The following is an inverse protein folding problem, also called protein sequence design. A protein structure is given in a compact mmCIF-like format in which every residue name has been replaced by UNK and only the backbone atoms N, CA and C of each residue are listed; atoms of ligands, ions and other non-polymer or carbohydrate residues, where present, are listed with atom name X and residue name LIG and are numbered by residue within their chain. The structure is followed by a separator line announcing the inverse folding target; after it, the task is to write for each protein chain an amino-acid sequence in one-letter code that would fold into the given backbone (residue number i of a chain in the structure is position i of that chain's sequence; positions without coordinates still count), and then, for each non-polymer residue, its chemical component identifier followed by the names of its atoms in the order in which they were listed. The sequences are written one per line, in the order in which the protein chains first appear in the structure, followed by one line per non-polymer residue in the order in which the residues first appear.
data_IF_330687167577
#
_entry.id   IF_330687167577
#
_cell.length_a   1.000
_cell.length_b   1.000
_cell.length_c   1.000
_cell.angle_alpha   90.00
_cell.angle_beta   90.00
_cell.angle_gamma   90.00
#
_symmetry.space_group_name_H-M   'P 1'
#
loop_
_entity.id
_entity.type
_entity.pdbx_description
1 polymer ?
#
# COMPACT_ATOMS: atom_id res chain seq x y z
N UNK A 1 10.95 -10.61 3.45
CA UNK A 1 11.89 -10.55 4.83
C UNK A 1 11.27 -9.39 5.63
N UNK A 2 10.88 -9.47 7.04
CA UNK A 2 10.55 -8.31 7.73
C UNK A 2 11.94 -7.45 8.42
N UNK A 3 11.69 -6.40 8.20
CA UNK A 3 12.40 -5.09 9.25
C UNK A 3 11.76 -4.63 10.56
N UNK A 4 12.47 -4.82 11.61
CA UNK A 4 11.61 -3.88 12.90
C UNK A 4 12.52 -3.45 13.23
N UNK A 5 11.98 -1.91 13.98
CA UNK A 5 12.75 -0.81 14.72
C UNK A 5 12.59 0.29 13.66
N UNK A 6 11.71 -0.19 12.64
CA UNK A 6 11.59 1.69 11.36
C UNK A 6 10.96 2.47 12.14
N UNK A 7 11.48 3.36 12.79
CA UNK A 7 10.61 4.83 13.47
C UNK A 7 10.06 5.25 11.77
N UNK A 8 9.07 5.41 12.20
CA UNK A 8 7.66 6.39 11.45
C UNK A 8 7.27 5.26 10.60
N UNK A 9 7.54 4.31 10.57
CA UNK A 9 6.41 2.92 10.28
C UNK A 9 5.76 2.18 11.14
N UNK A 10 4.25 1.50 10.45
CA UNK A 10 3.04 1.45 11.49
C UNK A 10 4.07 0.10 12.26
N UNK A 11 3.46 -0.10 13.43
CA UNK A 11 4.16 -1.16 14.27
C UNK A 11 5.82 -0.95 14.48
N UNK A 12 6.24 -0.22 13.83
CA UNK A 12 7.83 -0.16 13.88
C UNK A 12 8.32 -0.97 12.86
N UNK A 13 7.71 -1.73 11.55
CA UNK A 13 7.91 -2.75 11.11
C UNK A 13 7.63 -2.31 9.66
N UNK A 14 8.80 -3.02 8.39
CA UNK A 14 8.21 -3.29 7.25
C UNK A 14 8.61 -4.42 6.62
N UNK A 15 7.67 -4.82 5.36
CA UNK A 15 7.91 -6.17 5.07
C UNK A 15 8.49 -5.60 3.67
N UNK A 16 9.87 -6.36 2.96
CA UNK A 16 10.71 -6.26 2.45
C UNK A 16 11.18 -6.86 1.19
N UNK A 17 11.06 -6.80 -0.28
CA UNK A 17 11.42 -7.99 -1.14
C UNK A 17 12.44 -7.35 -2.03
N UNK A 18 13.52 -8.55 -2.20
CA UNK A 18 14.62 -8.49 -3.21
C UNK A 18 14.82 -8.68 -4.47
N UNK A 19 13.24 -9.42 -4.69
CA UNK A 19 13.52 -10.24 -5.57
C UNK A 19 12.23 -9.94 -6.37
N UNK A 20 12.66 -9.78 -7.70
CA UNK A 20 11.79 -9.26 -8.50
C UNK A 20 10.74 -10.59 -8.98
N UNK A 21 9.66 -10.37 -9.44
CA UNK A 21 8.20 -11.24 -9.46
C UNK A 21 8.35 -12.10 -8.35
N UNK A 22 8.48 -11.64 -6.76
CA UNK A 22 7.99 -12.03 -5.75
C UNK A 22 6.31 -10.69 -5.89
N UNK A 23 5.70 -11.33 -4.98
CA UNK A 23 3.97 -11.06 -5.15
C UNK A 23 3.44 -11.93 -3.64
N UNK A 24 2.62 -10.66 -3.49
CA UNK A 24 1.52 -10.64 -1.96
C UNK A 24 0.44 -10.76 -2.56
N UNK A 25 -0.60 -11.80 -1.94
CA UNK A 25 -1.94 -11.27 -2.10
C UNK A 25 -3.19 -10.98 -0.87
N UNK A 26 -3.97 -10.27 -1.08
CA UNK A 26 -4.93 -10.05 -0.05
C UNK A 26 -6.04 -9.83 -0.18
N UNK A 27 -7.22 -10.46 0.65
CA UNK A 27 -8.02 -10.21 0.40
C UNK A 27 -9.02 -9.12 1.41
N UNK A 28 -10.09 -8.59 0.69
CA UNK A 28 -10.28 -7.55 1.80
C UNK A 28 -11.87 -7.47 1.86
N UNK A 29 -13.11 -7.17 2.78
CA UNK A 29 -14.41 -6.52 2.33
C UNK A 29 -14.26 -4.87 2.76
N UNK A 30 -14.89 -4.40 2.06
CA UNK A 30 -14.44 -3.26 1.89
C UNK A 30 -15.08 -2.26 0.88
N UNK A 31 -14.64 -1.07 0.88
CA UNK A 31 -14.89 0.03 0.09
C UNK A 31 -13.82 0.98 -0.87
N UNK A 32 -12.78 0.70 -0.02
CA UNK A 32 -11.46 1.09 -0.43
C UNK A 32 -9.73 0.48 0.47
N UNK A 33 -8.94 0.74 -0.02
CA UNK A 33 -7.55 0.03 0.56
C UNK A 33 -6.68 1.06 0.51
N UNK A 34 -5.72 1.50 1.54
CA UNK A 34 -4.84 2.19 1.05
C UNK A 34 -3.45 1.21 1.66
N UNK A 35 -2.47 1.33 0.74
CA UNK A 35 -1.38 0.88 0.54
C UNK A 35 -0.23 1.69 0.81
N UNK A 36 0.21 1.24 2.41
CA UNK A 36 1.88 2.59 3.05
C UNK A 36 2.91 1.98 2.44
N UNK A 37 4.15 2.18 1.86
CA UNK A 37 4.87 2.20 1.25
C UNK A 37 6.24 2.76 1.67
N UNK A 38 7.55 2.35 1.76
CA UNK A 38 8.47 2.84 2.44
C UNK A 38 9.01 3.95 0.90
N UNK A 39 9.35 5.07 0.71
CA UNK A 39 9.82 5.60 -0.43
C UNK A 39 11.25 5.83 -0.11
N UNK A 40 12.18 6.05 -1.03
CA UNK A 40 13.76 6.31 -0.53
C UNK A 40 14.70 6.02 -1.96
N UNK A 41 15.70 6.29 -1.73
CA UNK A 41 16.95 6.32 -2.58
C UNK A 41 16.88 4.95 -2.97
N UNK A 42 16.83 4.72 -4.27
CA UNK A 42 17.41 3.40 -5.00
C UNK A 42 16.33 2.10 -4.84
N UNK A 43 15.17 2.54 -4.33
CA UNK A 43 14.22 2.08 -3.80
C UNK A 43 13.27 1.41 -5.21
N UNK A 44 13.03 0.50 -5.28
CA UNK A 44 12.22 -0.21 -6.74
C UNK A 44 10.67 -0.19 -7.09
N UNK A 45 9.96 -0.72 -7.98
CA UNK A 45 8.82 -0.78 -8.59
C UNK A 45 8.12 -1.55 -8.22
N UNK A 46 6.99 -1.62 -7.56
CA UNK A 46 5.85 -2.52 -8.11
C UNK A 46 4.60 -2.28 -8.60
N UNK A 47 4.40 -3.43 -9.11
CA UNK A 47 2.29 -3.30 -9.59
C UNK A 47 1.93 -4.04 -8.33
N UNK A 48 0.49 -2.98 -8.30
CA UNK A 48 -0.57 -2.81 -7.07
C UNK A 48 -1.54 -3.32 -8.39
N UNK A 49 -2.15 -4.81 -8.30
CA UNK A 49 -3.06 -4.69 -9.09
C UNK A 49 -4.46 -5.36 -7.85
N UNK A 50 -5.50 -4.56 -8.60
CA UNK A 50 -7.04 -4.20 -7.72
C UNK A 50 -8.12 -4.96 -8.55
N UNK A 51 -8.76 -6.29 -8.12
CA UNK A 51 -9.79 -6.99 -9.00
C UNK A 51 -9.64 -6.60 -10.08
N UNK A 52 -7.96 -6.97 -10.73
CA UNK A 52 -7.49 -7.06 -11.67
C UNK A 52 -6.97 -5.90 -13.07
N UNK A 53 -7.48 -4.49 -12.12
CA UNK A 53 -6.97 -3.15 -12.71
C UNK A 53 -5.85 -3.24 -12.04
N UNK A 54 -4.38 -2.93 -12.83
CA UNK A 54 -3.33 -2.82 -12.26
C UNK A 54 -2.99 -1.18 -12.52
N UNK A 55 -2.19 -1.14 -11.49
CA UNK A 55 -1.21 0.48 -11.39
C UNK A 55 0.51 0.26 -10.96
N UNK A 56 1.13 0.80 -11.49
CA UNK A 56 2.56 0.89 -11.44
C UNK A 56 2.69 2.43 -10.48
N UNK A 57 3.72 1.92 -9.15
CA UNK A 57 4.01 2.43 -8.41
C UNK A 57 5.32 2.34 -8.33
N UNK A 58 6.50 3.96 -8.29
CA UNK A 58 7.59 4.07 -8.33
C UNK A 58 7.69 4.04 -6.63
N UNK A 59 8.50 3.41 -6.13
CA UNK A 59 8.95 3.71 -4.71
C UNK A 59 10.58 4.51 -4.64
N UNK A 60 10.96 4.89 -5.89
CA UNK A 60 12.48 5.42 -5.69
C UNK A 60 11.77 7.40 -5.56
N UNK A 61 12.66 7.81 -4.40
CA UNK A 61 12.60 8.94 -4.05
C UNK A 61 13.86 9.86 -3.09
N UNK A 62 14.03 10.75 -3.24
CA UNK A 62 15.40 11.31 -2.80
C UNK A 62 15.58 11.43 -1.27
N UNK A 63 14.58 11.36 -0.71
CA UNK A 63 14.42 10.86 0.72
C UNK A 63 13.61 10.09 1.11
N UNK A 64 14.29 9.24 2.17
CA UNK A 64 13.32 8.25 3.06
C UNK A 64 12.30 8.95 3.44
N UNK A 65 10.75 7.89 3.43
CA UNK A 65 9.47 8.52 4.02
C UNK A 65 8.43 7.36 3.53
N UNK A 66 7.59 7.87 4.74
CA UNK A 66 6.53 6.68 4.11
C UNK A 66 5.34 7.56 3.41
N UNK A 67 4.81 6.94 2.36
CA UNK A 67 3.52 7.42 1.13
C UNK A 67 2.66 6.22 1.57
N UNK A 68 1.22 7.26 1.00
CA UNK A 68 0.24 6.01 0.69
C UNK A 68 -0.10 5.89 -0.81
N UNK A 69 0.04 4.85 -1.59
CA UNK A 69 -1.27 4.61 -2.50
C UNK A 69 -2.75 4.65 -1.78
N UNK A 70 -3.41 4.82 -2.53
CA UNK A 70 -4.70 4.73 -2.20
C UNK A 70 -6.16 4.83 -3.35
N UNK A 71 -6.37 3.80 -3.34
CA UNK A 71 -7.42 3.32 -4.34
C UNK A 71 -8.48 4.26 -4.33
N UNK A 72 -9.09 4.44 -5.71
CA UNK A 72 -10.68 4.62 -6.14
C UNK A 72 -11.64 4.21 -4.59
N UNK A 73 -12.62 4.83 -4.69
CA UNK A 73 -13.98 4.55 -3.81
C UNK A 73 -14.35 3.14 -4.68
N UNK A 74 -14.48 1.85 -3.89
CA UNK A 74 -15.30 0.66 -4.39
C UNK A 74 -16.58 0.61 -4.33
N UNK A 75 -17.35 -0.17 -5.05
CA UNK A 75 -18.39 -0.92 -4.46
C UNK A 75 -18.23 -1.46 -3.14
N UNK A 76 -19.29 -1.67 -2.31
CA UNK A 76 -19.00 -2.43 -1.35
C UNK A 76 -19.16 -3.90 -1.47
N UNK A 77 -17.81 -4.75 -1.33
CA UNK A 77 -17.64 -6.27 -1.79
C UNK A 77 -16.40 -6.78 -0.85
N UNK A 78 -16.25 -7.99 -1.45
CA UNK A 78 -15.40 -8.33 -1.37
C UNK A 78 -14.00 -8.17 -2.70
N UNK A 79 -13.29 -8.19 -2.20
CA UNK A 79 -11.96 -7.41 -3.18
C UNK A 79 -10.47 -8.07 -2.72
N UNK A 80 -9.73 -8.20 -4.09
CA UNK A 80 -8.32 -8.71 -4.03
C UNK A 80 -7.72 -8.10 -4.45
N UNK A 81 -6.28 -7.96 -3.77
CA UNK A 81 -5.33 -7.18 -3.94
C UNK A 81 -4.13 -8.09 -4.39
N UNK A 82 -3.64 -7.97 -5.09
CA UNK A 82 -1.97 -8.37 -5.13
C UNK A 82 -0.82 -7.59 -5.62
N UNK A 83 0.42 -7.26 -5.10
CA UNK A 83 1.15 -6.75 -5.24
C UNK A 83 2.73 -7.60 -5.44
N UNK A 84 3.01 -7.00 -6.64
CA UNK A 84 4.09 -7.78 -7.19
C UNK A 84 5.74 -6.57 -7.15
N UNK A 85 6.61 -7.31 -6.97
CA UNK A 85 7.75 -6.40 -7.01
C UNK A 85 8.46 -6.68 -8.55
N UNK A 86 8.20 -5.44 -9.45
CA UNK A 86 8.81 -5.37 -10.91
C UNK A 86 9.92 -5.37 -10.69
N UNK A 87 10.56 -4.11 -10.44
CA UNK A 87 12.16 -4.09 -10.76
C UNK A 87 12.90 -3.46 -9.96
N UNK A 88 14.33 -2.84 -9.86
CA UNK A 88 14.75 -1.79 -9.22
C UNK A 88 15.59 -2.42 -7.91
N UNK A 89 15.58 -1.96 -7.34
CA UNK A 89 16.15 -1.81 -5.73
C UNK A 89 15.28 -2.82 -4.70
N UNK A 90 15.23 -2.81 -3.39
CA UNK A 90 13.96 -3.52 -2.61
C UNK A 90 12.69 -2.90 -2.98
N UNK A 91 11.59 -3.34 -2.67
CA UNK A 91 10.23 -2.78 -2.89
C UNK A 91 10.03 -2.94 -0.95
N UNK A 92 9.51 -2.21 -0.62
CA UNK A 92 9.05 -1.98 0.92
C UNK A 92 7.64 -1.58 1.45
N UNK A 93 7.05 -2.44 2.11
CA UNK A 93 5.66 -2.45 2.22
C UNK A 93 5.80 -2.15 4.22
N UNK A 94 4.92 -1.45 3.74
CA UNK A 94 4.91 -0.67 5.75
C UNK A 94 3.08 -1.70 6.32
N UNK A 95 2.12 -0.94 5.54
CA UNK A 95 0.69 -1.36 6.12
C UNK A 95 -0.53 -1.28 5.09
N UNK A 96 -1.48 -2.12 5.02
CA UNK A 96 -2.42 -2.27 4.59
C UNK A 96 -3.80 -2.28 5.02
N UNK A 97 -4.18 -0.19 4.91
CA UNK A 97 -5.07 0.34 5.82
C UNK A 97 -6.54 0.00 5.12
N UNK A 98 -7.69 -1.02 5.56
CA UNK A 98 -8.76 -0.84 5.07
C UNK A 98 -10.03 0.66 5.64
N UNK A 99 -10.01 1.36 5.45
CA UNK A 99 -10.50 2.57 6.08
C UNK A 99 -12.40 1.99 6.37
N UNK A 100 -13.00 2.36 7.41
CA UNK A 100 -14.80 2.02 7.38
C UNK A 100 -14.73 3.74 7.19
N UNK A 101 -15.57 3.70 5.70
CA UNK A 101 -15.73 5.43 5.32
C UNK A 101 -16.99 5.63 6.26
N UNK A 102 -16.93 6.47 6.93
CA UNK A 102 -17.73 6.80 7.93
C UNK A 102 -18.49 7.98 7.05
N UNK A 103 -20.09 7.49 7.19
CA UNK A 103 -21.31 8.15 6.70
C UNK A 103 -20.93 9.86 7.05
N UNK A 104 -21.27 10.42 5.73
CA UNK A 104 -21.16 12.36 6.40
C UNK A 104 -21.95 12.53 7.54
N UNK A 105 -21.22 12.98 8.81
CA UNK A 105 -21.85 13.45 10.10
C UNK A 105 -22.86 14.74 9.67
N UNK A 106 -24.02 14.53 9.49
CA UNK A 106 -25.10 15.86 9.03
C UNK A 106 -24.67 16.80 10.17
N UNK A 107 -24.08 17.63 9.37
CA UNK A 107 -23.73 19.26 10.25
C UNK A 107 -25.28 19.71 10.36
N UNK A 108 -25.65 19.85 12.08
CA UNK A 108 -27.14 20.62 12.12
C UNK A 108 -26.48 22.12 12.00
N UNK A 109 -27.63 23.04 10.51
CA UNK A 109 -27.51 24.12 10.81
C UNK A 109 -28.43 24.94 11.50
N UNK A 110 -27.27 25.76 12.15
CA UNK A 110 -28.42 26.93 13.34
C UNK A 110 -28.70 27.65 12.30
#
# INVERSE_FOLDING_TARGET
MEQSDVTGAFQETLHISLSVGNTVEFTFVGRQVIVSYQAGPSLGRVAITLDGLTFEVDQANSTTRIVDWVSNILVRGTHTLVIEHLSGGSVNLDSITIPDVATPSPTPSS
#
